data_IF_160995189035
#
_entry.id   IF_160995189035
#
_cell.length_a   1.000
_cell.length_b   1.000
_cell.length_c   1.000
_cell.angle_alpha   90.00
_cell.angle_beta   90.00
_cell.angle_gamma   90.00
#
_symmetry.space_group_name_H-M   'P 1'
#
loop_
_entity.id
_entity.type
_entity.pdbx_description
1 polymer ?
#
# COMPACT_ATOMS: atom_id res chain seq x y z
N UNK A 1 23.23 -6.65 11.96
CA UNK A 1 22.92 -5.37 11.25
C UNK A 1 22.31 -4.19 12.05
N UNK A 2 22.56 -3.23 11.97
CA UNK A 2 22.17 -1.78 12.39
C UNK A 2 20.53 -1.71 12.43
N UNK A 3 19.83 -1.26 13.27
CA UNK A 3 18.55 -1.37 12.68
C UNK A 3 18.37 0.72 12.77
N UNK A 4 17.30 0.55 11.86
CA UNK A 4 16.47 1.91 11.20
C UNK A 4 14.71 2.05 11.88
N UNK A 5 14.77 2.78 12.61
CA UNK A 5 13.51 3.17 12.95
C UNK A 5 12.42 3.82 11.98
N UNK A 6 11.75 3.17 11.23
CA UNK A 6 10.77 3.52 10.07
C UNK A 6 9.42 3.94 10.96
N UNK A 7 9.02 5.39 10.17
CA UNK A 7 7.86 5.88 10.25
C UNK A 7 6.95 5.32 9.02
N UNK A 8 6.16 4.38 9.04
CA UNK A 8 5.45 4.23 7.77
C UNK A 8 4.37 5.03 7.32
N UNK A 9 4.13 5.30 6.20
CA UNK A 9 2.82 6.02 5.55
C UNK A 9 1.40 5.95 6.20
N UNK A 10 0.27 6.62 6.63
CA UNK A 10 -0.94 6.56 7.38
C UNK A 10 -1.72 5.40 6.44
N UNK A 11 -1.42 5.92 5.00
CA UNK A 11 -2.69 4.87 3.91
C UNK A 11 -1.27 2.86 3.45
N UNK A 12 -2.40 2.51 3.24
CA UNK A 12 -1.97 1.45 2.82
C UNK A 12 -1.54 1.48 1.45
N UNK A 13 -1.92 2.28 0.14
CA UNK A 13 -0.97 2.43 -0.70
C UNK A 13 0.33 3.13 -0.97
N UNK A 14 0.47 3.99 0.11
CA UNK A 14 1.53 4.45 0.34
C UNK A 14 2.55 3.71 0.86
N UNK A 15 2.10 2.45 1.94
CA UNK A 15 3.12 2.17 2.89
C UNK A 15 3.16 0.79 1.46
N UNK A 16 2.56 -0.05 0.62
CA UNK A 16 2.80 -0.35 -0.49
C UNK A 16 3.82 0.41 -1.11
N UNK A 17 3.87 1.46 -1.71
CA UNK A 17 4.78 2.40 -1.99
C UNK A 17 6.10 2.56 -1.92
N UNK A 18 6.21 2.43 0.00
CA UNK A 18 7.18 2.57 0.52
C UNK A 18 8.25 1.01 0.40
N UNK A 19 7.57 0.03 -0.24
CA UNK A 19 8.51 -1.14 0.49
C UNK A 19 9.39 -1.24 -0.71
N UNK A 20 10.00 -0.96 -2.12
CA UNK A 20 11.44 -0.45 -2.57
C UNK A 20 12.19 0.33 -2.08
N UNK A 21 12.10 1.54 -0.98
CA UNK A 21 12.56 1.93 0.13
C UNK A 21 13.14 0.91 1.24
N UNK A 22 12.11 0.77 1.58
CA UNK A 22 12.58 -0.11 2.86
C UNK A 22 13.63 -1.34 2.98
N UNK A 23 13.09 -2.12 1.49
CA UNK A 23 14.13 -3.70 1.07
C UNK A 23 15.43 -2.46 0.52
N UNK A 24 15.66 -1.45 0.02
CA UNK A 24 17.12 -0.92 -0.57
C UNK A 24 17.41 -0.71 1.31
N UNK A 25 16.80 -0.36 2.49
CA UNK A 25 17.28 -0.22 3.77
C UNK A 25 18.13 -1.16 4.18
N UNK A 26 17.52 -2.82 4.09
CA UNK A 26 17.64 -4.07 4.00
C UNK A 26 18.77 -4.49 3.51
N UNK A 27 18.81 -4.25 1.87
CA UNK A 27 19.84 -4.90 1.36
C UNK A 27 21.33 -3.59 1.40
N UNK A 28 21.22 -2.80 1.79
CA UNK A 28 22.17 -2.26 1.81
C UNK A 28 23.04 -2.12 3.72
N UNK A 29 22.14 -3.65 4.43
CA UNK A 29 22.81 -3.59 5.42
C UNK A 29 22.41 -3.52 6.86
N UNK A 30 20.91 -2.67 6.57
CA UNK A 30 20.19 -2.14 7.89
C UNK A 30 19.16 -3.08 7.81
N UNK A 31 18.66 -3.39 9.44
CA UNK A 31 17.51 -4.01 9.58
C UNK A 31 16.07 -3.01 9.83
N UNK A 32 15.30 -2.60 9.25
CA UNK A 32 13.99 -1.67 9.21
C UNK A 32 13.09 -2.34 10.32
N UNK A 33 12.94 -1.45 11.20
CA UNK A 33 12.01 -1.30 12.13
C UNK A 33 10.94 -0.58 12.12
N UNK A 34 9.59 -1.10 12.17
CA UNK A 34 8.25 -0.39 11.60
C UNK A 34 7.93 0.07 12.55
N UNK A 35 7.20 1.64 12.31
CA UNK A 35 6.32 1.64 13.18
C UNK A 35 4.74 2.51 12.28
N UNK A 36 4.18 1.94 12.81
CA UNK A 36 2.74 2.46 11.90
C UNK A 36 1.12 2.02 12.33
N UNK A 37 0.28 2.34 12.07
CA UNK A 37 -1.06 1.92 12.12
C UNK A 37 -1.23 0.47 12.30
N UNK A 38 -2.10 -0.12 12.52
CA UNK A 38 -1.93 -1.47 13.50
C UNK A 38 -2.18 -2.33 12.32
N UNK A 39 -2.89 -2.27 11.05
CA UNK A 39 -2.93 -3.26 10.29
C UNK A 39 -1.72 -3.36 9.30
N UNK A 40 -0.67 -2.45 9.67
CA UNK A 40 0.84 -2.39 8.79
C UNK A 40 1.24 -3.84 9.21
N UNK A 41 1.12 -3.67 10.26
CA UNK A 41 2.27 -4.95 11.40
C UNK A 41 1.73 -6.63 10.02
N UNK A 42 0.42 -6.33 10.01
CA UNK A 42 -0.29 -7.81 9.40
C UNK A 42 0.45 -7.92 7.64
N UNK A 43 0.00 -6.84 7.08
CA UNK A 43 0.61 -6.70 5.95
C UNK A 43 1.92 -6.95 5.60
N UNK A 44 2.53 -6.11 6.39
CA UNK A 44 4.17 -6.46 6.37
C UNK A 44 5.08 -7.86 6.92
N UNK A 45 4.11 -8.76 7.75
CA UNK A 45 4.41 -9.99 8.36
C UNK A 45 5.44 -10.66 7.70
N UNK A 46 5.42 -10.63 6.20
CA UNK A 46 6.04 -11.82 5.37
C UNK A 46 7.59 -11.00 5.23
N UNK A 47 7.56 -9.66 5.54
CA UNK A 47 8.75 -9.10 5.01
C UNK A 47 9.98 -9.79 6.14
N UNK A 48 9.62 -10.21 7.35
CA UNK A 48 10.77 -10.41 8.09
C UNK A 48 11.10 -9.40 8.73
N UNK A 49 10.53 -7.93 9.33
CA UNK A 49 10.75 -7.02 9.69
C UNK A 49 9.83 -6.48 11.01
N UNK A 50 10.47 -6.12 12.18
CA UNK A 50 10.08 -5.84 13.31
C UNK A 50 9.07 -4.63 13.04
N UNK A 51 7.84 -5.00 13.56
CA UNK A 51 6.59 -4.18 13.63
C UNK A 51 5.81 -3.65 15.21
N UNK A 52 5.89 -2.38 15.04
CA UNK A 52 5.19 -1.44 16.82
C UNK A 52 4.22 -0.88 16.15
N UNK A 53 3.10 -1.02 16.78
CA UNK A 53 1.48 -0.33 16.35
C UNK A 53 2.30 1.38 16.91
N UNK A 54 1.30 2.24 16.17
CA UNK A 54 1.47 3.52 16.85
C UNK A 54 -0.15 3.90 16.77
N UNK A 55 -0.83 4.91 17.16
CA UNK A 55 -1.84 5.71 17.12
C UNK A 55 -2.12 6.56 15.54
N UNK A 56 -0.41 7.22 16.06
CA UNK A 56 -0.30 8.40 15.07
C UNK A 56 -1.09 9.96 15.96
N UNK A 57 -0.80 9.80 17.35
CA UNK A 57 -0.86 10.64 18.31
C UNK A 57 -0.09 11.08 19.00
N UNK A 58 1.33 11.96 18.40
CA UNK A 58 2.46 12.52 19.62
C UNK A 58 1.95 12.40 20.99
N UNK A 59 1.13 12.90 21.45
CA UNK A 59 0.88 12.11 22.93
C UNK A 59 0.72 10.91 23.64
N UNK A 60 -0.04 9.83 22.64
CA UNK A 60 -0.36 9.13 22.68
C UNK A 60 1.02 7.98 22.23
N UNK A 61 1.80 8.24 21.31
CA UNK A 61 3.02 7.29 20.68
C UNK A 61 4.53 7.70 21.39
N UNK A 62 4.67 8.87 22.13
CA UNK A 62 5.50 8.99 22.75
C UNK A 62 6.38 8.35 23.66
N UNK A 63 5.61 7.81 24.64
CA UNK A 63 5.89 6.82 25.59
C UNK A 63 6.83 5.50 24.50
N UNK A 64 5.74 5.36 23.79
CA UNK A 64 6.57 4.06 22.95
C UNK A 64 7.59 3.98 22.60
N UNK A 65 7.44 4.93 21.49
CA UNK A 65 8.56 5.62 20.72
C UNK A 65 9.85 5.49 21.65
N UNK A 66 9.87 6.43 22.75
CA UNK A 66 11.17 6.62 23.73
C UNK A 66 11.43 5.32 24.12
N UNK A 67 10.56 4.14 24.38
CA UNK A 67 10.86 2.41 25.23
C UNK A 67 11.87 2.00 23.41
N UNK A 68 11.16 2.14 22.17
CA UNK A 68 11.55 1.65 21.44
C UNK A 68 12.77 2.07 21.11
N UNK A 69 13.10 3.42 20.79
CA UNK A 69 14.28 3.62 21.03
C UNK A 69 15.65 3.45 21.33
N UNK A 70 15.33 3.40 23.15
CA UNK A 70 16.04 2.92 24.25
C UNK A 70 16.70 1.38 24.13
N UNK A 71 15.74 0.67 23.32
CA UNK A 71 15.88 -1.01 23.09
C UNK A 71 16.88 -0.77 21.77
N UNK A 72 17.10 -0.38 20.82
CA UNK A 72 17.90 -0.08 19.53
C UNK A 72 18.71 0.96 19.89
N UNK A 73 19.37 1.20 20.79
CA UNK A 73 20.57 2.40 21.39
C UNK A 73 20.45 3.43 21.86
N UNK A 74 21.43 4.37 22.10
CA UNK A 74 21.64 5.41 22.68
C UNK A 74 20.40 6.62 21.61
N UNK A 75 20.97 6.41 20.72
CA UNK A 75 20.54 7.50 19.43
C UNK A 75 20.24 6.84 18.25
N UNK A 76 19.33 5.94 18.05
CA UNK A 76 19.27 5.09 16.90
C UNK A 76 18.68 6.27 15.75
N UNK A 77 19.27 5.53 14.91
CA UNK A 77 18.75 6.34 13.11
C UNK A 77 16.83 6.16 12.47
N UNK A 78 16.89 7.54 12.43
CA UNK A 78 15.28 7.06 11.98
C UNK A 78 15.17 7.00 10.62
N UNK A 79 14.29 6.83 10.03
CA UNK A 79 13.32 7.30 8.69
C UNK A 79 12.00 7.91 8.81
N UNK A 80 11.74 8.62 7.92
CA UNK A 80 10.42 9.56 8.16
C UNK A 80 9.67 9.32 7.03
N UNK A 81 8.82 8.55 6.39
CA UNK A 81 8.58 8.10 4.73
C UNK A 81 6.89 8.99 5.21
N UNK A 82 6.45 9.67 6.00
CA UNK A 82 5.48 10.96 5.93
C UNK A 82 6.36 12.31 6.48
N UNK A 83 5.67 13.07 5.52
CA UNK A 83 6.26 14.12 5.52
C UNK A 83 5.88 15.34 6.63
N UNK A 84 4.66 14.79 7.65
CA UNK A 84 4.11 15.27 8.42
C UNK A 84 4.98 16.25 9.62
N UNK A 85 4.66 17.28 10.19
CA UNK A 85 5.09 18.01 11.53
C UNK A 85 4.99 17.05 12.55
N UNK A 86 3.88 16.41 12.68
CA UNK A 86 3.98 15.83 13.77
C UNK A 86 4.94 14.28 13.87
N UNK A 87 5.25 13.76 13.19
CA UNK A 87 6.05 12.50 12.47
C UNK A 87 7.52 12.43 13.28
N UNK A 88 8.05 14.10 12.42
CA UNK A 88 9.14 15.06 13.34
C UNK A 88 9.06 14.85 14.79
N UNK A 89 8.59 15.29 15.27
CA UNK A 89 8.22 15.61 16.52
C UNK A 89 8.22 14.72 17.45
N UNK A 90 7.25 13.38 17.23
CA UNK A 90 7.00 12.19 17.84
C UNK A 90 8.58 11.45 17.70
N UNK A 91 9.57 11.52 16.90
CA UNK A 91 10.61 11.46 16.68
C UNK A 91 12.12 11.91 17.49
N UNK A 92 12.20 13.58 17.23
CA UNK A 92 12.83 14.29 18.20
C UNK A 92 12.55 13.98 19.99
N UNK A 93 11.39 13.83 19.84
CA UNK A 93 10.88 13.78 21.76
C UNK A 93 11.09 12.24 21.79
N UNK A 94 10.93 11.08 20.93
CA UNK A 94 11.77 9.71 21.39
C UNK A 94 12.99 9.56 20.84
N UNK A 95 13.82 10.79 21.04
CA UNK A 95 15.15 11.23 21.02
C UNK A 95 16.26 10.10 20.06
N UNK A 96 15.32 10.15 18.68
CA UNK A 96 15.22 9.13 17.57
C UNK A 96 16.19 9.81 16.26
N UNK A 97 17.34 9.80 15.91
CA UNK A 97 18.33 10.51 14.45
C UNK A 97 17.51 10.28 13.66
N UNK A 98 16.61 11.23 13.23
CA UNK A 98 15.75 10.94 11.94
C UNK A 98 15.85 11.65 10.86
N UNK A 99 15.90 11.28 9.50
CA UNK A 99 16.26 11.49 8.59
C UNK A 99 14.93 11.76 7.45
N UNK A 100 14.78 12.87 6.96
CA UNK A 100 13.56 13.05 6.25
C UNK A 100 13.26 14.23 5.11
N UNK A 101 12.55 14.39 4.58
CA UNK A 101 12.70 15.77 3.75
C UNK A 101 12.12 17.05 4.72
N UNK A 102 12.43 17.95 3.88
CA UNK A 102 12.81 18.72 4.74
C UNK A 102 11.23 20.04 4.62
N UNK A 103 10.49 19.15 4.48
CA UNK A 103 9.26 19.73 3.45
C UNK A 103 8.31 20.32 5.18
N UNK A 104 6.95 21.28 5.51
CA UNK A 104 6.15 21.32 6.02
C UNK A 104 6.58 22.03 7.30
N UNK A 105 7.97 22.76 7.14
CA UNK A 105 8.56 23.80 8.46
C UNK A 105 9.11 22.45 9.54
N UNK A 106 9.34 21.54 9.01
CA UNK A 106 10.09 20.46 10.11
C UNK A 106 11.41 20.26 10.04
N UNK A 107 11.71 20.88 9.16
CA UNK A 107 13.30 20.69 9.05
C UNK A 107 14.22 20.84 9.99
N UNK A 108 13.77 21.35 11.16
CA UNK A 108 14.85 21.79 11.80
C UNK A 108 14.67 21.10 13.51
N UNK A 109 13.56 19.79 12.97
CA UNK A 109 13.44 18.35 13.80
C UNK A 109 13.91 17.28 13.11
N UNK A 110 14.59 17.66 12.04
CA UNK A 110 15.64 16.24 11.60
C UNK A 110 16.74 16.53 11.56
N UNK A 111 17.80 15.39 12.03
CA UNK A 111 19.08 15.39 12.53
C UNK A 111 19.49 15.27 10.76
N UNK A 112 18.99 14.91 9.85
CA UNK A 112 19.11 14.56 8.31
C UNK A 112 18.25 15.91 7.60
N UNK A 113 18.20 16.75 7.35
CA UNK A 113 17.27 17.57 6.12
C UNK A 113 17.60 17.30 5.08
N UNK A 114 16.71 15.90 4.19
CA UNK A 114 17.00 15.94 2.70
C UNK A 114 16.37 16.69 1.84
N UNK A 115 16.69 16.77 0.62
CA UNK A 115 16.52 17.75 -0.44
C UNK A 115 15.20 16.70 -0.77
N UNK A 116 13.90 17.76 -0.83
CA UNK A 116 12.90 17.07 -1.52
C UNK A 116 13.01 16.87 -2.95
N UNK A 117 12.90 16.13 -3.93
CA UNK A 117 12.70 15.50 -5.18
C UNK A 117 11.57 15.93 -6.40
N UNK A 118 11.69 16.83 -7.57
CA UNK A 118 10.30 17.28 -8.00
C UNK A 118 9.27 16.61 -8.07
N UNK A 119 8.72 16.82 -9.14
CA UNK A 119 7.84 15.38 -9.21
C UNK A 119 8.00 14.00 -9.85
N UNK A 120 7.60 13.06 -9.33
CA UNK A 120 7.88 11.69 -9.73
C UNK A 120 6.84 11.09 -8.94
N UNK A 121 6.99 10.01 -9.21
CA UNK A 121 6.13 8.35 -9.09
C UNK A 121 6.39 8.51 -7.52
N UNK A 122 5.12 8.43 -6.52
CA UNK A 122 5.61 8.28 -5.19
C UNK A 122 6.20 7.02 -4.57
N UNK A 123 6.23 5.78 -5.38
CA UNK A 123 7.10 4.64 -5.33
C UNK A 123 8.86 5.07 -5.67
N UNK A 124 9.20 6.19 -6.43
CA UNK A 124 10.26 6.40 -6.60
C UNK A 124 10.79 7.81 -5.58
N UNK A 125 9.46 8.42 -5.26
CA UNK A 125 9.80 9.83 -4.16
C UNK A 125 10.63 8.47 -2.63
N UNK A 126 9.93 7.26 -2.27
CA UNK A 126 9.82 6.65 -0.82
C UNK A 126 11.45 5.91 -1.18
N UNK A 127 11.96 5.61 -2.68
CA UNK A 127 12.89 4.95 -2.92
C UNK A 127 13.91 6.00 -2.45
N UNK A 128 14.21 7.10 -3.24
CA UNK A 128 14.98 8.39 -3.33
C UNK A 128 15.03 8.87 -1.24
N UNK A 129 14.19 8.74 -1.15
CA UNK A 129 14.37 9.38 0.92
C UNK A 129 14.75 8.05 1.25
N UNK A 130 15.29 6.42 1.03
CA UNK A 130 15.60 5.78 1.61
C UNK A 130 17.22 5.49 1.07
N UNK A 131 17.16 6.20 -0.27
CA UNK A 131 18.81 6.17 -0.91
C UNK A 131 19.09 7.55 -0.41
N UNK A 132 19.05 8.60 -0.61
CA UNK A 132 19.75 9.79 0.13
C UNK A 132 19.70 9.75 1.74
N UNK A 133 18.85 9.12 2.28
CA UNK A 133 19.05 8.84 3.67
C UNK A 133 20.40 7.75 4.07
N UNK A 134 20.51 6.72 3.37
CA UNK A 134 21.84 5.81 3.69
C UNK A 134 22.60 7.02 3.07
N UNK A 135 23.24 7.49 1.99
CA UNK A 135 24.41 8.49 1.46
C UNK A 135 24.52 9.12 2.66
N UNK A 136 23.32 10.34 3.06
CA UNK A 136 23.78 11.21 4.37
C UNK A 136 24.32 10.48 5.40
N UNK A 137 24.08 8.92 5.63
CA UNK A 137 24.61 8.68 6.71
C UNK A 137 26.10 7.54 6.53
N UNK A 138 26.60 8.18 5.60
CA UNK A 138 27.59 7.48 4.81
C UNK A 138 28.16 6.34 4.47
N UNK A 139 26.62 5.53 4.42
CA UNK A 139 26.15 3.76 3.51
C UNK A 139 26.35 4.21 2.05
N UNK A 140 26.91 2.77 1.87
CA UNK A 140 26.84 2.44 0.12
C UNK A 140 25.81 2.15 -0.04
N UNK A 141 24.27 2.81 -0.93
CA UNK A 141 23.37 2.25 -1.09
C UNK A 141 23.48 0.70 -2.08
N UNK A 142 22.82 -0.31 -1.86
CA UNK A 142 22.84 -1.22 -2.22
C UNK A 142 22.23 -0.96 -4.11
N UNK A 143 21.31 -0.49 -4.20
CA UNK A 143 21.19 -0.33 -5.45
C UNK A 143 20.89 1.33 -6.30
N UNK A 144 20.83 1.52 -6.99
CA UNK A 144 20.80 2.98 -7.50
C UNK A 144 19.35 3.62 -8.02
N UNK A 145 19.25 2.73 -8.60
CA UNK A 145 17.46 2.58 -9.37
C UNK A 145 16.59 1.91 -8.60
N UNK A 146 15.17 2.44 -8.58
CA UNK A 146 14.09 1.78 -7.95
C UNK A 146 13.52 0.40 -8.54
N UNK A 147 13.51 -1.09 -8.45
CA UNK A 147 12.60 -2.25 -8.73
C UNK A 147 11.63 -1.96 -9.46
N UNK A 148 11.41 -2.45 -10.39
CA UNK A 148 10.47 -2.21 -11.38
C UNK A 148 9.19 -2.63 -11.28
N UNK A 149 8.67 -3.31 -9.93
CA UNK A 149 7.77 -4.00 -9.44
C UNK A 149 7.80 -3.82 -8.23
N UNK A 150 6.67 -3.56 -7.30
CA UNK A 150 6.58 -3.83 -5.86
C UNK A 150 6.79 -5.54 -6.08
N UNK A 151 7.51 -5.69 -4.42
CA UNK A 151 7.21 -7.27 -3.87
C UNK A 151 7.09 -7.19 -2.09
N UNK A 152 5.98 -8.03 -1.82
CA UNK A 152 5.37 -8.22 -0.75
C UNK A 152 5.42 -9.55 -0.54
N UNK A 153 6.22 -9.95 0.42
CA UNK A 153 6.60 -11.52 1.04
C UNK A 153 4.97 -11.99 1.85
N UNK A 154 4.21 -12.69 1.69
CA UNK A 154 3.63 -13.80 2.70
C UNK A 154 3.95 -14.64 3.45
N UNK A 155 3.24 -14.92 4.61
CA UNK A 155 3.64 -15.53 5.44
C UNK A 155 2.61 -16.92 4.96
N UNK A 156 2.91 -18.15 5.66
CA UNK A 156 2.28 -19.26 5.33
C UNK A 156 0.59 -18.92 6.05
N UNK A 157 0.92 -18.33 7.00
CA UNK A 157 -0.84 -18.24 7.94
C UNK A 157 -1.50 -17.11 7.47
N UNK A 158 -0.95 -16.49 6.29
CA UNK A 158 -1.99 -15.70 5.55
C UNK A 158 -2.83 -16.44 3.98
N UNK A 159 -1.42 -17.27 3.81
CA UNK A 159 -1.81 -18.26 2.46
C UNK A 159 -3.26 -19.37 2.82
N UNK A 160 -2.85 -19.63 4.39
CA UNK A 160 -3.83 -21.10 4.64
C UNK A 160 -5.14 -19.84 5.14
N UNK A 161 -4.67 -18.67 6.03
CA UNK A 161 -6.40 -17.57 5.90
C UNK A 161 -6.66 -17.56 4.52
N UNK A 162 -6.66 -17.54 3.26
CA UNK A 162 -6.98 -17.04 2.19
C UNK A 162 -7.42 -18.78 1.62
N UNK A 163 -7.01 -19.78 2.33
CA UNK A 163 -7.46 -21.19 2.10
C UNK A 163 -8.70 -21.05 2.49
N UNK A 164 -8.81 -21.08 3.89
CA UNK A 164 -10.09 -21.37 4.41
C UNK A 164 -10.88 -20.25 4.44
N UNK A 165 -10.75 -19.15 3.96
CA UNK A 165 -11.92 -18.25 3.27
C UNK A 165 -12.50 -19.03 1.76
N UNK A 166 -11.78 -19.52 1.41
CA UNK A 166 -12.16 -20.07 0.36
C UNK A 166 -13.10 -21.20 0.57
N UNK A 167 -12.46 -22.01 1.26
CA UNK A 167 -13.35 -23.22 1.79
C UNK A 167 -14.48 -22.64 2.73
N UNK A 168 -14.13 -21.93 4.08
CA UNK A 168 -15.91 -21.86 4.19
C UNK A 168 -16.33 -20.93 3.71
N UNK A 169 -16.69 -20.13 2.58
CA UNK A 169 -17.80 -19.69 1.85
C UNK A 169 -18.01 -19.76 0.24
N UNK A 170 -17.22 -21.09 0.09
CA UNK A 170 -17.53 -21.79 -1.47
C UNK A 170 -17.26 -20.79 -2.15
N UNK A 171 -15.79 -20.45 -1.83
CA UNK A 171 -15.68 -19.56 -3.26
C UNK A 171 -14.80 -20.39 -4.18
N UNK A 172 -15.64 -20.53 -5.53
CA UNK A 172 -14.77 -21.50 -6.65
C UNK A 172 -13.93 -20.54 -7.07
N UNK A 173 -13.25 -21.71 -7.81
CA UNK A 173 -11.53 -21.78 -7.90
C UNK A 173 -11.56 -20.49 -9.09
N UNK A 174 -12.37 -20.00 -10.09
CA UNK A 174 -12.37 -18.70 -10.33
C UNK A 174 -13.02 -17.78 -10.15
N UNK A 175 -12.24 -16.78 -9.28
CA UNK A 175 -13.25 -15.53 -8.79
C UNK A 175 -12.22 -14.07 -8.79
N UNK A 176 -12.92 -13.20 -9.20
CA UNK A 176 -12.53 -11.96 -9.31
C UNK A 176 -12.63 -11.28 -8.00
N UNK A 177 -11.47 -10.55 -7.35
CA UNK A 177 -11.84 -9.59 -6.41
C UNK A 177 -12.14 -8.20 -6.54
N UNK A 178 -13.23 -7.09 -6.45
CA UNK A 178 -13.90 -6.28 -6.75
C UNK A 178 -13.58 -5.47 -5.66
N UNK A 179 -13.06 -3.99 -6.08
CA UNK A 179 -12.91 -2.97 -4.83
C UNK A 179 -13.84 -1.84 -5.33
N UNK A 180 -14.87 -1.83 -5.39
CA UNK A 180 -15.93 -0.64 -5.67
C UNK A 180 -15.94 0.82 -4.93
N UNK A 181 -15.58 0.51 -3.56
CA UNK A 181 -15.45 1.52 -2.47
C UNK A 181 -13.36 2.58 -2.90
N UNK A 182 -13.15 3.56 -2.59
CA UNK A 182 -12.29 4.40 -2.51
C UNK A 182 -12.61 5.48 -1.61
N UNK A 183 -11.89 5.35 -0.36
CA UNK A 183 -12.18 6.60 0.47
C UNK A 183 -11.63 7.73 0.08
N UNK A 184 -12.25 8.89 0.32
CA UNK A 184 -11.16 9.69 -0.01
C UNK A 184 -12.20 11.12 -1.59
N UNK A 185 -12.13 12.17 -1.22
CA UNK A 185 -12.20 12.97 -2.22
C UNK A 185 -11.04 13.64 -3.05
N UNK A 186 -10.78 14.19 -4.39
CA UNK A 186 -9.83 14.76 -5.04
C UNK A 186 -9.73 15.37 -5.67
N UNK A 187 -9.83 16.88 -5.09
CA UNK A 187 -10.55 17.93 -6.06
C UNK A 187 -11.92 18.42 -6.19
N UNK A 188 -12.67 17.72 -5.14
CA UNK A 188 -14.05 17.38 -4.61
C UNK A 188 -14.71 16.61 -5.47
N UNK A 189 -14.47 15.42 -5.89
CA UNK A 189 -15.09 14.28 -6.82
C UNK A 189 -14.40 13.02 -6.21
N UNK A 190 -15.25 12.24 -5.99
CA UNK A 190 -15.36 10.72 -5.49
C UNK A 190 -14.15 9.90 -6.45
N UNK A 191 -13.62 8.97 -5.29
CA UNK A 191 -12.59 8.60 -5.96
C UNK A 191 -13.44 7.21 -6.57
N UNK A 192 -14.51 6.92 -6.52
CA UNK A 192 -15.16 5.49 -6.88
C UNK A 192 -15.82 5.35 -8.45
N UNK A 193 -15.00 4.81 -8.99
CA UNK A 193 -15.88 4.16 -10.39
C UNK A 193 -17.24 4.07 -10.33
N UNK A 194 -18.47 4.49 -11.19
CA UNK A 194 -19.62 4.25 -10.55
C UNK A 194 -20.58 3.30 -10.87
N UNK A 195 -19.60 1.97 -11.93
CA UNK A 195 -20.12 1.00 -12.95
C UNK A 195 -19.88 -0.48 -11.99
N UNK A 196 -19.01 -0.51 -11.33
CA UNK A 196 -18.99 -1.82 -10.99
C UNK A 196 -19.83 -2.62 -10.90
N UNK A 197 -20.98 -2.64 -10.83
CA UNK A 197 -22.34 -3.38 -10.58
C UNK A 197 -22.27 -4.52 -11.86
N UNK A 198 -22.03 -3.19 -13.08
CA UNK A 198 -21.73 -3.91 -14.82
C UNK A 198 -21.10 -4.67 -15.03
N UNK A 199 -19.98 -5.35 -13.96
CA UNK A 199 -18.91 -5.93 -14.28
C UNK A 199 -19.65 -7.50 -14.07
N UNK A 200 -20.64 -7.80 -12.91
CA UNK A 200 -20.71 -9.17 -12.23
C UNK A 200 -21.52 -9.81 -13.42
N UNK A 201 -22.08 -9.63 -13.78
CA UNK A 201 -23.26 -10.64 -14.93
C UNK A 201 -21.88 -11.32 -16.15
N UNK A 202 -21.38 -10.09 -16.58
CA UNK A 202 -19.92 -10.79 -17.84
C UNK A 202 -18.75 -11.74 -17.04
N UNK A 203 -18.56 -11.30 -15.81
CA UNK A 203 -17.77 -11.84 -14.93
C UNK A 203 -18.18 -13.25 -14.87
N UNK A 204 -19.58 -13.83 -14.31
CA UNK A 204 -19.82 -14.99 -14.22
C UNK A 204 -20.36 -15.89 -15.47
N UNK A 205 -20.68 -15.04 -16.66
CA UNK A 205 -20.69 -15.25 -18.19
C UNK A 205 -19.20 -16.46 -18.50
N UNK A 206 -18.14 -15.45 -17.98
CA UNK A 206 -16.70 -16.20 -18.07
C UNK A 206 -16.71 -17.21 -17.30
N UNK A 207 -17.10 -17.57 -16.15
CA UNK A 207 -17.15 -18.23 -15.15
C UNK A 207 -16.59 -18.18 -13.85
N UNK A 208 -16.57 -16.62 -13.88
CA UNK A 208 -15.27 -15.76 -12.39
C UNK A 208 -16.51 -15.53 -11.70
N UNK A 209 -16.81 -15.97 -10.96
CA UNK A 209 -17.04 -15.39 -9.58
C UNK A 209 -16.72 -14.34 -8.74
N UNK A 210 -17.95 -12.82 -9.18
CA UNK A 210 -17.32 -11.45 -8.43
C UNK A 210 -17.45 -11.36 -7.35
N UNK A 211 -16.50 -10.85 -5.98
CA UNK A 211 -16.45 -10.95 -5.08
C UNK A 211 -15.82 -9.92 -4.23
N UNK A 212 -15.90 -9.71 -3.41
CA UNK A 212 -15.88 -7.85 -2.77
C UNK A 212 -15.73 -8.50 -1.28
N UNK A 213 -14.35 -8.35 -0.37
CA UNK A 213 -14.32 -7.95 0.31
C UNK A 213 -13.83 -6.33 1.43
N UNK A 214 -14.90 -5.81 1.30
CA UNK A 214 -15.02 -4.73 1.99
C UNK A 214 -14.54 -4.50 3.51
N UNK A 215 -13.70 -3.26 3.95
CA UNK A 215 -13.68 -2.99 5.39
C UNK A 215 -14.61 -2.88 5.95
N UNK A 216 -14.68 -2.93 7.29
CA UNK A 216 -15.86 -2.78 8.19
C UNK A 216 -16.76 -1.53 7.83
N UNK A 217 -16.12 -0.44 7.80
CA UNK A 217 -16.68 0.55 7.76
C UNK A 217 -17.09 1.04 6.23
N UNK A 218 -16.61 0.33 5.10
CA UNK A 218 -16.90 0.05 3.88
C UNK A 218 -18.18 -0.67 3.32
N UNK A 219 -18.31 -1.69 4.36
CA UNK A 219 -19.88 -2.76 3.83
C UNK A 219 -20.67 -2.64 3.56
N UNK A 220 -21.63 -1.45 3.78
CA UNK A 220 -22.88 -0.97 3.32
C UNK A 220 -22.70 0.21 1.91
N UNK A 221 -21.31 0.66 1.76
CA UNK A 221 -21.43 1.51 0.66
C UNK A 221 -20.60 0.68 -0.52
N UNK A 222 -20.37 -0.72 0.17
CA UNK A 222 -19.56 -1.85 -0.79
C UNK A 222 -20.76 -2.52 -1.67
N UNK A 223 -22.07 -2.81 -0.83
CA UNK A 223 -23.45 -3.40 -1.30
C UNK A 223 -24.13 -2.48 -2.31
N UNK A 224 -24.20 -1.23 -1.85
CA UNK A 224 -24.63 -0.37 -2.58
C UNK A 224 -24.41 -0.12 -3.97
N UNK A 225 -22.77 0.07 -3.94
CA UNK A 225 -21.87 0.07 -5.10
C UNK A 225 -22.07 -1.16 -6.11
N UNK A 226 -22.02 -2.18 -5.46
CA UNK A 226 -21.68 -3.55 -6.60
C UNK A 226 -22.93 -4.44 -6.03
N UNK A 227 -24.46 -4.07 -5.98
CA UNK A 227 -25.51 -5.50 -5.23
C UNK A 227 -25.20 -6.81 -5.42
N UNK A 228 -24.38 -6.96 -7.09
CA UNK A 228 -25.03 -8.23 -7.63
C UNK A 228 -23.51 -8.99 -7.24
N UNK A 229 -22.31 -8.32 -6.48
CA UNK A 229 -21.44 -9.02 -6.42
C UNK A 229 -21.91 -9.65 -5.02
N UNK A 230 -20.72 -10.86 -5.13
CA UNK A 230 -20.90 -11.68 -3.55
C UNK A 230 -19.98 -10.96 -2.55
N UNK A 231 -20.68 -10.74 -1.42
CA UNK A 231 -20.30 -9.39 -0.24
C UNK A 231 -19.63 -10.52 0.81
N UNK A 232 -18.37 -10.56 1.52
CA UNK A 232 -17.81 -11.47 2.37
C UNK A 232 -17.40 -10.68 3.59
N UNK A 233 -17.28 -11.06 4.48
CA UNK A 233 -16.94 -10.10 5.63
C UNK A 233 -15.50 -10.01 5.52
N UNK A 234 -14.96 -8.80 6.46
CA UNK A 234 -13.30 -8.40 5.92
C UNK A 234 -12.63 -9.59 6.80
N UNK A 235 -11.48 -9.18 5.96
CA UNK A 235 -10.28 -10.00 6.09
C UNK A 235 -8.93 -8.92 6.30
N UNK A 236 -8.37 -10.09 7.14
CA UNK A 236 -6.79 -9.15 7.83
C UNK A 236 -5.88 -8.93 6.31
N UNK A 237 -5.04 -7.68 6.23
CA UNK A 237 -4.54 -7.40 5.01
C UNK A 237 -3.40 -8.37 4.13
N UNK A 238 -2.75 -9.00 5.24
CA UNK A 238 -2.24 -10.05 4.83
C UNK A 238 -2.75 -11.38 3.95
N UNK A 239 -4.18 -11.52 4.55
CA UNK A 239 -4.77 -12.90 4.15
C UNK A 239 -5.69 -12.61 2.63
N UNK A 240 -5.98 -10.49 2.66
CA UNK A 240 -6.54 -10.69 1.34
C UNK A 240 -5.31 -10.38 0.34
N UNK A 241 -4.28 -9.79 0.96
CA UNK A 241 -2.92 -10.11 -0.02
C UNK A 241 -2.87 -11.54 -0.78
N UNK A 242 -2.99 -12.69 -0.01
CA UNK A 242 -3.07 -14.10 -0.47
C UNK A 242 -4.28 -14.14 -1.42
N UNK A 243 -5.46 -13.48 -1.36
CA UNK A 243 -6.91 -13.91 -1.82
C UNK A 243 -6.27 -13.37 -3.27
N UNK A 244 -5.88 -11.82 -2.91
CA UNK A 244 -5.64 -11.08 -4.56
C UNK A 244 -4.55 -11.83 -5.48
N UNK A 245 -3.84 -12.39 -5.02
CA UNK A 245 -2.96 -13.16 -5.72
C UNK A 245 -3.35 -14.67 -6.12
N UNK A 246 -4.15 -15.30 -5.88
CA UNK A 246 -5.22 -16.33 -6.39
C UNK A 246 -6.28 -16.11 -7.11
N UNK A 247 -6.57 -14.56 -7.21
CA UNK A 247 -7.82 -14.16 -7.62
C UNK A 247 -7.63 -14.35 -9.58
N UNK A 248 -8.36 -14.53 -10.20
CA UNK A 248 -8.44 -14.50 -11.42
C UNK A 248 -8.03 -12.78 -12.48
N UNK A 249 -8.74 -12.17 -11.60
CA UNK A 249 -8.29 -11.11 -11.64
C UNK A 249 -8.63 -9.74 -10.00
N UNK A 250 -8.21 -8.88 -10.09
CA UNK A 250 -8.26 -7.71 -9.15
C UNK A 250 -8.73 -6.67 -9.59
N UNK A 251 -9.93 -6.19 -9.78
CA UNK A 251 -10.42 -4.56 -10.48
C UNK A 251 -10.64 -3.92 -8.93
N UNK A 252 -9.94 -2.46 -9.16
CA UNK A 252 -9.86 -1.89 -7.64
C UNK A 252 -9.87 -0.23 -8.74
N UNK A 253 -10.52 0.67 -7.80
CA UNK A 253 -10.00 1.76 -8.05
C UNK A 253 -8.64 2.12 -7.50
N UNK A 254 -8.17 3.69 -7.94
CA UNK A 254 -7.07 4.06 -7.78
C UNK A 254 -6.99 4.05 -5.68
N UNK A 255 -6.54 3.01 -4.83
CA UNK A 255 -6.78 2.49 -4.24
C UNK A 255 -5.62 1.55 -3.25
N UNK A 256 -5.91 1.53 -1.89
CA UNK A 256 -4.61 0.58 -1.33
C UNK A 256 -4.65 -0.30 -1.94
N UNK A 257 -6.01 -1.38 -2.47
CA UNK A 257 -6.50 -2.54 -2.84
C UNK A 257 -5.71 -2.63 -3.95
N UNK A 258 -4.84 -1.14 -4.83
CA UNK A 258 -4.63 -1.84 -6.32
C UNK A 258 -3.30 -1.50 -6.30
N UNK A 259 -2.92 -1.23 -4.96
CA UNK A 259 -1.11 -1.18 -4.99
C UNK A 259 -1.28 -2.46 -3.85
N UNK A 260 -1.85 -3.15 -2.95
CA UNK A 260 -1.72 -4.35 -2.62
C UNK A 260 -1.68 -5.68 -3.92
N UNK A 261 -2.70 -5.19 -5.22
CA UNK A 261 -2.38 -6.60 -6.02
C UNK A 261 -0.91 -6.38 -6.63
N UNK A 262 -0.71 -4.96 -6.45
CA UNK A 262 0.68 -4.88 -7.74
C UNK A 262 1.81 -5.44 -6.83
N UNK A 263 1.34 -5.08 -5.56
CA UNK A 263 2.47 -6.04 -4.58
C UNK A 263 2.84 -7.29 -4.97
N UNK A 264 1.70 -7.92 -4.68
CA UNK A 264 1.50 -9.66 -4.53
C UNK A 264 1.53 -10.02 -6.00
N UNK A 265 1.59 -9.13 -6.84
CA UNK A 265 1.74 -9.25 -8.57
C UNK A 265 0.40 -9.74 -9.24
N UNK A 266 -0.79 -9.80 -8.93
CA UNK A 266 -1.86 -10.20 -8.89
C UNK A 266 -2.39 -9.88 -10.12
N UNK A 267 -3.06 -10.25 -11.46
CA UNK A 267 -3.99 -10.05 -12.28
C UNK A 267 -4.60 -8.73 -11.84
N UNK A 268 -4.77 -7.63 -12.58
CA UNK A 268 -5.40 -6.50 -12.02
C UNK A 268 -5.58 -5.56 -13.39
N UNK A 269 -6.66 -4.75 -12.93
CA UNK A 269 -7.33 -3.83 -13.54
C UNK A 269 -7.72 -2.42 -12.48
N UNK A 270 -6.80 -1.56 -12.88
CA UNK A 270 -6.58 -0.11 -11.66
C UNK A 270 -7.19 1.00 -12.70
N UNK A 271 -8.52 1.58 -11.84
CA UNK A 271 -9.61 2.68 -12.79
C UNK A 271 -9.42 3.46 -12.32
N UNK A 272 -9.09 4.27 -12.89
CA UNK A 272 -8.79 5.99 -12.37
C UNK A 272 -9.44 7.17 -13.18
N UNK A 273 -9.99 8.00 -12.52
CA UNK A 273 -10.78 9.16 -13.09
C UNK A 273 -10.08 10.28 -12.41
N UNK A 274 -9.74 10.31 -11.94
CA UNK A 274 -9.42 11.26 -10.73
C UNK A 274 -8.00 12.13 -10.46
N UNK A 275 -7.11 11.23 -10.26
CA UNK A 275 -6.21 10.70 -9.80
C UNK A 275 -4.61 11.10 -11.32
N UNK A 276 -3.75 11.82 -10.52
CA UNK A 276 -2.43 11.76 -11.17
C UNK A 276 -1.79 10.25 -11.56
N UNK A 277 -2.13 9.83 -12.57
CA UNK A 277 -1.53 8.34 -12.85
C UNK A 277 -0.19 8.45 -12.81
N UNK A 278 0.48 9.50 -13.13
CA UNK A 278 2.18 9.73 -13.24
C UNK A 278 2.41 9.62 -11.60
N UNK A 279 1.64 9.72 -10.68
CA UNK A 279 2.54 10.23 -9.19
C UNK A 279 1.85 8.55 -8.46
N UNK A 280 0.63 8.03 -8.99
CA UNK A 280 0.35 7.17 -7.84
C UNK A 280 -0.19 5.74 -8.83
N UNK A 281 -0.29 5.24 -9.96
CA UNK A 281 -0.79 3.90 -10.55
C UNK A 281 -0.09 3.22 -9.98
N UNK A 282 -0.26 1.96 -9.78
CA UNK A 282 0.10 0.30 -9.56
C UNK A 282 1.36 0.46 -9.72
N UNK A 283 2.29 0.43 -8.88
CA UNK A 283 3.76 -0.34 -9.71
C UNK A 283 3.63 -1.78 -9.92
N UNK A 284 3.02 -1.81 -10.75
CA UNK A 284 3.84 -3.20 -11.86
C UNK A 284 3.73 -3.04 -13.00
N UNK A 285 4.50 -3.64 -13.90
CA UNK A 285 4.78 -3.22 -15.33
C UNK A 285 3.40 -4.20 -15.81
N UNK A 286 2.63 -4.85 -15.52
CA UNK A 286 1.70 -5.86 -15.88
C UNK A 286 -0.06 -5.36 -15.48
N UNK A 287 0.36 -4.44 -14.69
CA UNK A 287 -0.79 -3.97 -14.41
C UNK A 287 -1.40 -3.07 -15.43
N UNK A 288 -2.80 -3.29 -15.82
CA UNK A 288 -3.81 -2.90 -16.78
C UNK A 288 -4.61 -1.54 -15.64
N UNK A 289 -3.97 0.14 -16.11
CA UNK A 289 -4.82 1.06 -16.01
C UNK A 289 -5.60 1.89 -16.93
N UNK A 290 -6.77 1.86 -16.63
CA UNK A 290 -7.75 2.44 -17.25
C UNK A 290 -8.62 4.23 -16.75
N UNK A 291 -8.10 5.21 -17.65
CA UNK A 291 -8.43 6.42 -17.32
C UNK A 291 -7.59 6.86 -17.11
N UNK A 292 -8.30 8.15 -16.71
CA UNK A 292 -6.71 9.36 -16.08
C UNK A 292 -7.70 10.13 -15.56
N UNK A 293 -6.88 11.36 -15.14
CA UNK A 293 -7.55 12.81 -14.66
C UNK A 293 -7.91 13.40 -15.87
N UNK A 294 -7.49 13.65 -16.98
CA UNK A 294 -7.80 14.70 -17.94
C UNK A 294 -9.51 14.11 -18.43
N UNK A 295 -9.36 12.72 -18.60
CA UNK A 295 -9.92 11.80 -19.91
C UNK A 295 -11.48 11.88 -18.80
N UNK A 296 -11.28 11.73 -17.64
CA UNK A 296 -11.87 11.22 -16.71
C UNK A 296 -11.93 9.47 -16.84
N UNK A 297 -13.12 8.90 -15.95
CA UNK A 297 -13.65 7.47 -15.48
C UNK A 297 -13.68 6.65 -17.25
N UNK A 298 -12.98 5.27 -17.36
CA UNK A 298 -12.87 4.46 -18.42
C UNK A 298 -14.61 4.19 -18.67
N UNK A 299 -14.85 4.05 -20.10
CA UNK A 299 -16.27 3.40 -20.19
C UNK A 299 -16.76 1.84 -19.83
N UNK A 300 -17.78 1.59 -19.73
CA UNK A 300 -17.67 -0.29 -19.14
C UNK A 300 -17.18 -0.95 -19.83
N UNK A 301 -17.54 -0.88 -21.12
CA UNK A 301 -17.24 -1.24 -22.45
C UNK A 301 -15.08 -1.83 -22.55
N UNK A 302 -15.10 -0.76 -22.38
CA UNK A 302 -13.04 -0.53 -22.13
C UNK A 302 -12.87 -1.76 -20.98
N UNK A 303 -13.51 -1.02 -19.79
CA UNK A 303 -13.65 -2.59 -18.70
C UNK A 303 -13.56 -3.84 -18.80
N UNK A 304 -14.68 -4.06 -20.00
CA UNK A 304 -14.82 -5.52 -20.30
C UNK A 304 -14.32 -6.15 -21.02
N UNK A 305 -13.53 -5.25 -21.76
CA UNK A 305 -12.65 -5.63 -23.05
C UNK A 305 -11.12 -6.03 -22.52
N UNK A 306 -10.49 -5.52 -21.26
CA UNK A 306 -9.76 -5.79 -20.62
C UNK A 306 -9.60 -6.63 -19.39
N UNK A 307 -11.03 -7.35 -19.38
CA UNK A 307 -11.18 -8.55 -18.36
C UNK A 307 -11.31 -9.56 -19.33
N UNK A 308 -11.60 -9.31 -20.63
CA UNK A 308 -11.90 -10.31 -21.42
C UNK A 308 -10.25 -11.00 -22.37
N UNK A 309 -9.89 -9.86 -22.01
CA UNK A 309 -8.00 -10.37 -22.65
C UNK A 309 -7.46 -10.56 -21.36
N UNK A 310 -6.96 -10.41 -20.02
CA UNK A 310 -6.90 -11.02 -19.12
C UNK A 310 -6.88 -12.34 -18.26
N UNK A 311 -8.59 -12.67 -18.75
CA UNK A 311 -9.32 -14.00 -18.45
C UNK A 311 -9.29 -14.47 -19.22
N UNK A 312 -8.80 -14.73 -20.49
CA UNK A 312 -9.10 -15.57 -21.14
C UNK A 312 -7.68 -16.37 -21.65
N UNK A 313 -6.39 -15.50 -20.78
CA UNK A 313 -4.97 -16.35 -21.25
C UNK A 313 -4.69 -16.93 -19.57
#
# INVERSE_FOLDING_TARGET
MPNILCRLPNHIGDCCMALPGLQLLEQSGFMPVLVGKRWAGDLFAGMGWRFDPIEGHVTEDMGRIRRLAAVLGEKPRGLLFPNSFSSALLFTIGRVASAGFGTDGRGFLLDKKLPEPGKMHEVERFFTLAHSALLAWGAKPAWDTVPPQLELKLLTRHEAGARNLIGKYDIPERFALLAPVARGVHHGKKKSWPHFNALCAPLREMGIEPIVFPSPDEAAEAKVACPDARILPSTTLGTFAALAKKAAVVVANDSGVSHIAAAVSAPQITLIGVTDITRTSPWNPKAVVLGNEKDGWPSVDMVLGELTRLCAA
#
